data_IF_131488511036
#
_entry.id   IF_131488511036
#
_cell.length_a   1.000
_cell.length_b   1.000
_cell.length_c   1.000
_cell.angle_alpha   90.00
_cell.angle_beta   90.00
_cell.angle_gamma   90.00
#
_symmetry.space_group_name_H-M   'P 1'
#
loop_
_entity.id
_entity.type
_entity.pdbx_description
1 polymer ?
#
# COMPACT_ATOMS: atom_id res chain seq x y z
N UNK A 1 -57.15 -26.11 41.25
CA UNK A 1 -55.54 -25.25 41.10
C UNK A 1 -55.48 -24.30 40.35
N UNK A 2 -55.43 -22.91 40.45
CA UNK A 2 -55.66 -21.85 39.40
C UNK A 2 -54.29 -20.89 38.70
N UNK A 3 -53.55 -21.76 38.23
CA UNK A 3 -52.02 -21.60 37.92
C UNK A 3 -52.04 -19.70 37.74
N UNK A 4 -51.70 -19.05 38.19
CA UNK A 4 -51.60 -17.62 37.96
C UNK A 4 -50.51 -17.56 36.66
N UNK A 5 -51.35 -17.42 35.29
CA UNK A 5 -50.52 -17.40 34.55
C UNK A 5 -49.89 -15.80 34.52
N UNK A 6 -48.43 -15.79 34.55
CA UNK A 6 -47.54 -14.79 34.21
C UNK A 6 -48.22 -13.77 33.15
N UNK A 7 -48.34 -12.73 33.54
CA UNK A 7 -49.21 -11.43 32.90
C UNK A 7 -48.31 -10.89 31.71
N UNK A 8 -48.34 -11.11 30.30
CA UNK A 8 -47.55 -11.14 28.95
C UNK A 8 -47.37 -9.47 29.64
N UNK A 9 -47.27 -8.65 30.27
CA UNK A 9 -46.69 -7.40 30.23
C UNK A 9 -45.49 -7.54 31.36
N UNK A 10 -45.67 -8.49 32.14
CA UNK A 10 -44.42 -8.89 33.08
C UNK A 10 -43.42 -9.81 32.27
N UNK A 11 -43.94 -10.76 31.49
CA UNK A 11 -43.31 -11.40 30.41
C UNK A 11 -42.63 -10.26 29.14
N UNK A 12 -42.89 -9.55 28.48
CA UNK A 12 -42.58 -8.61 28.08
C UNK A 12 -41.52 -7.79 28.82
N UNK A 13 -41.30 -7.67 30.04
CA UNK A 13 -40.82 -6.54 30.33
C UNK A 13 -39.23 -7.36 30.79
N UNK A 14 -39.47 -8.57 31.21
CA UNK A 14 -38.43 -9.50 31.59
C UNK A 14 -37.47 -9.71 29.91
N UNK A 15 -38.15 -9.69 29.02
CA UNK A 15 -37.20 -9.99 27.97
C UNK A 15 -37.04 -8.70 27.55
N UNK A 16 -37.50 -7.42 27.10
CA UNK A 16 -37.00 -6.50 27.12
C UNK A 16 -35.58 -5.78 28.12
N UNK A 17 -35.64 -6.17 29.34
CA UNK A 17 -34.65 -6.35 30.28
C UNK A 17 -33.50 -6.68 30.19
N UNK A 18 -33.63 -8.32 29.60
CA UNK A 18 -32.65 -9.41 29.06
C UNK A 18 -32.15 -8.92 27.86
N UNK A 19 -32.60 -8.19 26.62
CA UNK A 19 -31.80 -7.49 25.55
C UNK A 19 -31.91 -6.12 25.81
N UNK A 20 -31.38 -5.58 27.16
CA UNK A 20 -31.00 -4.36 26.99
C UNK A 20 -29.41 -4.79 27.99
N UNK A 21 -29.93 -5.79 29.25
CA UNK A 21 -28.30 -5.97 29.56
C UNK A 21 -27.27 -7.11 28.57
N UNK A 22 -27.95 -7.75 27.66
CA UNK A 22 -26.94 -8.34 26.73
C UNK A 22 -26.38 -7.14 25.77
N UNK A 23 -26.74 -6.58 25.32
CA UNK A 23 -26.53 -5.73 24.43
C UNK A 23 -25.67 -4.63 24.96
N UNK A 24 -25.57 -4.03 26.73
CA UNK A 24 -24.85 -2.65 27.36
C UNK A 24 -23.65 -4.09 27.66
N UNK A 25 -23.70 -5.48 28.03
CA UNK A 25 -22.35 -6.14 28.44
C UNK A 25 -21.66 -6.51 27.39
N UNK A 26 -22.76 -6.72 25.85
CA UNK A 26 -21.59 -6.66 24.73
C UNK A 26 -20.45 -5.57 24.15
N UNK A 27 -21.83 -4.38 24.41
CA UNK A 27 -20.95 -3.28 23.83
C UNK A 27 -19.66 -2.74 24.89
N UNK A 28 -19.58 -2.64 26.30
CA UNK A 28 -18.41 -3.07 27.04
C UNK A 28 -17.45 -3.79 27.18
N UNK A 29 -17.97 -5.39 26.23
CA UNK A 29 -16.66 -5.93 25.96
C UNK A 29 -16.35 -5.74 24.59
N UNK A 30 -16.64 -5.07 23.77
CA UNK A 30 -15.84 -4.84 22.59
C UNK A 30 -14.94 -3.65 22.80
N UNK A 31 -15.76 -2.14 23.76
CA UNK A 31 -14.70 -1.19 23.97
C UNK A 31 -13.60 -1.42 24.78
N UNK A 32 -13.37 -2.76 25.49
CA UNK A 32 -12.45 -3.04 26.38
C UNK A 32 -11.56 -4.52 25.39
N UNK A 33 -11.84 -4.44 24.46
CA UNK A 33 -10.74 -4.79 23.33
C UNK A 33 -9.79 -4.41 22.89
N UNK A 34 -8.78 -3.15 23.86
CA UNK A 34 -7.17 -2.92 24.08
C UNK A 34 -6.17 -4.17 24.09
N UNK A 35 -5.43 -3.77 22.93
CA UNK A 35 -4.21 -4.56 22.87
C UNK A 35 -3.69 -5.26 24.01
N UNK A 36 -4.10 -5.98 24.24
CA UNK A 36 -3.13 -7.37 25.22
C UNK A 36 -1.89 -7.78 24.22
N UNK A 37 -1.09 -6.28 24.12
CA UNK A 37 0.28 -6.71 24.23
C UNK A 37 0.68 -8.16 24.69
N UNK A 38 0.64 -9.39 24.46
CA UNK A 38 1.32 -10.31 25.21
C UNK A 38 2.66 -9.97 25.09
N UNK A 39 3.45 -10.78 26.03
CA UNK A 39 4.72 -10.38 26.46
C UNK A 39 5.19 -11.84 25.27
N UNK A 40 5.59 -10.88 23.91
CA UNK A 40 6.53 -11.75 22.97
C UNK A 40 7.44 -12.28 23.86
N UNK A 41 7.42 -13.95 23.98
CA UNK A 41 8.34 -14.50 24.69
C UNK A 41 9.42 -13.98 24.05
N UNK A 42 10.49 -13.66 24.93
CA UNK A 42 12.00 -12.83 24.25
C UNK A 42 12.77 -14.15 23.25
N UNK A 43 13.09 -13.72 21.71
CA UNK A 43 13.58 -14.56 20.92
C UNK A 43 14.73 -15.08 21.58
N UNK A 44 15.01 -16.24 21.77
CA UNK A 44 15.72 -16.89 22.23
C UNK A 44 17.40 -16.81 21.06
N UNK A 45 18.11 -15.32 21.73
CA UNK A 45 19.11 -15.22 20.90
C UNK A 45 20.00 -16.33 20.98
N UNK A 46 19.82 -16.80 18.80
CA UNK A 46 20.84 -17.53 19.02
C UNK A 46 21.77 -16.46 18.34
N UNK A 47 22.30 -15.60 18.82
CA UNK A 47 23.51 -14.64 18.81
C UNK A 47 24.77 -15.33 17.60
N UNK A 48 24.66 -16.53 17.36
CA UNK A 48 25.97 -17.30 16.89
C UNK A 48 25.82 -18.30 15.40
N UNK A 49 24.36 -17.99 14.81
CA UNK A 49 24.05 -18.24 13.65
C UNK A 49 24.40 -17.77 12.31
N UNK A 50 25.45 -17.83 12.00
CA UNK A 50 25.61 -16.88 10.68
C UNK A 50 24.70 -17.48 9.91
N UNK A 51 24.14 -15.79 9.08
CA UNK A 51 23.27 -15.99 7.79
C UNK A 51 24.02 -16.86 6.79
N UNK A 52 22.52 -17.43 5.69
CA UNK A 52 22.95 -18.46 4.72
C UNK A 52 23.79 -17.65 3.95
N UNK A 53 24.40 -17.83 2.65
CA UNK A 53 24.54 -16.50 2.01
C UNK A 53 24.04 -16.27 0.37
N UNK A 54 22.32 -16.37 0.94
CA UNK A 54 21.44 -16.67 -0.30
C UNK A 54 21.33 -14.95 -0.36
N UNK A 55 21.02 -14.58 -1.32
CA UNK A 55 20.56 -13.87 -2.53
C UNK A 55 19.27 -13.52 -2.88
N UNK A 56 18.76 -12.25 -2.57
CA UNK A 56 16.98 -11.98 -3.15
C UNK A 56 17.42 -11.20 -4.21
N UNK A 57 16.91 -11.07 -5.30
CA UNK A 57 17.44 -10.29 -6.64
C UNK A 57 15.74 -9.21 -6.28
N UNK A 58 16.54 -7.87 -6.58
CA UNK A 58 15.33 -6.99 -6.57
C UNK A 58 15.04 -6.50 -7.58
N UNK A 59 13.08 -5.71 -7.66
CA UNK A 59 13.00 -5.10 -8.95
C UNK A 59 14.07 -4.41 -9.93
N UNK A 60 14.88 -3.43 -9.31
CA UNK A 60 16.20 -2.66 -9.87
C UNK A 60 17.21 -3.61 -10.31
N UNK A 61 17.06 -5.00 -10.07
CA UNK A 61 18.27 -5.95 -10.84
C UNK A 61 19.11 -6.33 -9.92
N UNK A 62 19.27 -5.04 -8.49
CA UNK A 62 20.37 -5.61 -7.45
C UNK A 62 20.29 -7.27 -6.61
N UNK A 63 21.05 -7.22 -5.58
CA UNK A 63 21.20 -8.37 -4.79
C UNK A 63 20.97 -8.24 -3.26
N UNK A 64 20.05 -8.52 -2.55
CA UNK A 64 19.97 -8.38 -0.93
C UNK A 64 20.23 -10.03 -0.15
N UNK A 65 21.17 -9.66 0.31
CA UNK A 65 21.40 -10.50 1.07
C UNK A 65 20.60 -10.56 2.28
N UNK A 66 20.79 -11.97 3.22
CA UNK A 66 19.67 -12.41 4.70
C UNK A 66 20.42 -11.38 5.56
N UNK A 67 20.08 -10.59 6.83
CA UNK A 67 20.71 -9.36 7.44
C UNK A 67 19.36 -9.94 8.88
N UNK A 68 20.34 -9.32 10.09
CA UNK A 68 19.69 -9.58 11.39
C UNK A 68 19.51 -10.81 11.94
N UNK A 69 18.72 -10.47 13.34
CA UNK A 69 18.91 -11.75 13.82
C UNK A 69 18.26 -13.45 13.40
N UNK A 70 17.71 -13.04 12.86
CA UNK A 70 16.36 -14.01 12.11
C UNK A 70 17.16 -14.55 11.01
N UNK A 71 17.88 -13.89 10.24
CA UNK A 71 18.47 -13.82 8.54
C UNK A 71 17.37 -14.06 7.98
N UNK A 72 16.46 -12.73 8.23
CA UNK A 72 15.31 -12.48 6.83
C UNK A 72 16.09 -11.56 5.84
N UNK A 73 15.67 -11.24 4.49
CA UNK A 73 16.27 -10.88 3.79
C UNK A 73 16.27 -9.33 4.02
N UNK A 74 17.52 -8.77 3.35
CA UNK A 74 17.49 -7.00 3.62
C UNK A 74 16.30 -6.49 2.79
N UNK A 75 15.01 -5.24 3.13
CA UNK A 75 14.66 -4.85 2.19
C UNK A 75 15.42 -4.28 0.98
N UNK A 76 14.86 -4.49 -0.07
CA UNK A 76 15.66 -3.79 -1.36
C UNK A 76 15.67 -2.68 -0.83
N UNK A 77 17.36 -2.17 -1.93
CA UNK A 77 17.34 -0.54 -1.88
C UNK A 77 16.14 0.10 -2.46
N UNK A 78 15.18 0.98 -1.33
CA UNK A 78 14.50 1.85 -2.36
C UNK A 78 14.99 2.41 -3.81
N UNK A 79 14.84 2.53 -4.75
CA UNK A 79 15.84 2.72 -5.92
C UNK A 79 16.20 4.41 -5.58
N UNK A 80 17.44 4.79 -5.85
CA UNK A 80 17.90 5.87 -4.51
C UNK A 80 17.23 7.49 -4.42
N UNK A 81 16.09 7.48 -3.63
CA UNK A 81 15.75 8.67 -3.27
C UNK A 81 17.05 9.29 -3.32
N UNK A 82 17.52 10.01 -4.51
CA UNK A 82 18.33 11.20 -4.43
C UNK A 82 17.69 12.29 -3.92
N UNK A 83 17.74 13.21 -2.98
CA UNK A 83 17.34 14.54 -3.07
C UNK A 83 17.09 14.88 -4.56
N UNK A 84 16.05 15.61 -5.12
CA UNK A 84 16.03 16.09 -6.47
C UNK A 84 16.56 17.54 -6.25
N UNK A 85 18.04 17.66 -6.04
CA UNK A 85 18.90 19.03 -5.68
C UNK A 85 17.98 20.48 -6.11
N UNK A 86 16.78 19.99 -7.20
CA UNK A 86 15.90 21.08 -7.88
C UNK A 86 15.07 21.48 -6.87
N UNK A 87 14.26 20.91 -6.20
CA UNK A 87 12.90 21.22 -5.17
C UNK A 87 13.43 20.55 -3.65
N UNK A 88 13.75 21.74 -2.90
CA UNK A 88 13.40 20.89 -1.24
C UNK A 88 12.41 20.49 -0.87
N UNK A 89 12.25 19.07 -0.05
CA UNK A 89 10.98 18.22 0.04
C UNK A 89 10.73 17.46 -1.37
N UNK A 90 11.36 17.29 -2.08
CA UNK A 90 10.89 16.40 -3.52
C UNK A 90 12.07 15.29 -3.33
N UNK A 91 11.53 13.93 -3.57
CA UNK A 91 11.97 12.95 -3.85
C UNK A 91 11.75 12.36 -5.37
N UNK A 92 13.07 11.99 -5.95
CA UNK A 92 13.57 11.40 -7.24
C UNK A 92 12.88 9.43 -6.91
N UNK A 93 11.86 9.03 -7.68
CA UNK A 93 12.00 7.58 -7.76
C UNK A 93 12.59 7.49 -8.86
N UNK A 94 13.19 6.54 -9.49
CA UNK A 94 13.76 6.08 -10.92
C UNK A 94 13.31 4.80 -10.75
N UNK A 95 13.17 4.05 -12.11
CA UNK A 95 13.23 3.00 -12.25
C UNK A 95 13.94 2.27 -13.76
N UNK A 96 14.98 1.48 -13.44
CA UNK A 96 15.93 0.80 -14.28
C UNK A 96 15.63 0.21 -15.15
N UNK A 97 14.77 -0.81 -15.10
CA UNK A 97 13.83 -1.94 -15.71
C UNK A 97 13.19 -1.07 -17.02
N UNK A 98 12.12 0.23 -16.91
CA UNK A 98 11.23 0.32 -17.49
C UNK A 98 12.38 1.42 -18.04
N UNK A 99 13.59 2.25 -17.86
CA UNK A 99 14.11 3.54 -18.18
C UNK A 99 13.75 4.50 -18.10
N UNK A 100 12.96 5.03 -16.90
CA UNK A 100 12.22 6.48 -16.32
C UNK A 100 12.63 6.52 -15.17
N UNK A 101 12.81 8.00 -14.65
CA UNK A 101 12.96 8.51 -13.32
C UNK A 101 11.66 9.88 -13.17
N UNK A 102 10.90 9.96 -12.59
CA UNK A 102 10.13 11.01 -11.63
C UNK A 102 10.33 11.46 -10.43
N UNK A 103 10.10 12.91 -10.13
CA UNK A 103 10.30 13.87 -8.74
C UNK A 103 9.04 13.64 -8.36
N UNK A 104 8.47 13.24 -7.30
CA UNK A 104 7.59 13.50 -6.51
C UNK A 104 7.61 14.31 -4.57
N UNK A 105 6.59 14.96 -4.17
CA UNK A 105 6.80 15.81 -2.79
C UNK A 105 7.09 14.41 -1.56
N UNK A 106 7.50 14.98 -0.65
CA UNK A 106 7.84 13.96 0.36
C UNK A 106 6.63 13.46 1.22
N UNK A 107 5.87 14.10 1.13
CA UNK A 107 4.51 13.44 1.16
C UNK A 107 3.61 12.34 1.01
N UNK A 108 4.33 12.40 -0.56
CA UNK A 108 4.02 10.99 -1.01
C UNK A 108 4.94 9.90 -0.74
N UNK A 109 4.55 8.47 -0.95
CA UNK A 109 4.93 7.13 -1.07
C UNK A 109 5.04 6.83 -2.49
N UNK A 110 6.11 5.91 -2.90
CA UNK A 110 6.43 5.12 -4.01
C UNK A 110 5.84 3.87 -3.62
N UNK A 111 4.88 3.17 -3.88
CA UNK A 111 4.24 1.92 -3.57
C UNK A 111 4.99 1.12 -5.03
N UNK A 112 5.62 -0.57 -4.29
CA UNK A 112 6.13 -1.43 -5.17
C UNK A 112 5.60 -2.48 -5.01
N UNK A 113 5.27 -2.58 -4.19
CA UNK A 113 4.87 -3.83 -3.81
C UNK A 113 3.68 -4.49 -3.91
N UNK A 114 3.15 -6.12 -3.99
CA UNK A 114 2.31 -6.61 -4.60
C UNK A 114 1.14 -6.44 -4.00
N UNK A 115 0.89 -6.23 -2.67
CA UNK A 115 -0.15 -6.01 -2.09
C UNK A 115 -0.67 -4.85 -1.95
N UNK A 116 0.12 -3.49 -2.07
CA UNK A 116 -0.14 -2.31 -2.77
C UNK A 116 -0.79 -2.22 -4.26
N UNK A 117 -0.43 -3.23 -5.41
CA UNK A 117 -0.28 -3.00 -6.65
C UNK A 117 -1.56 -4.17 -6.85
N UNK A 118 -2.07 -4.76 -6.16
CA UNK A 118 -3.29 -6.04 -6.41
C UNK A 118 -4.05 -5.29 -7.04
N UNK A 119 -4.68 -6.25 -7.93
CA UNK A 119 -5.41 -6.25 -9.11
C UNK A 119 -4.84 -4.85 -10.66
N UNK A 120 -3.43 -4.76 -10.65
CA UNK A 120 -3.15 -3.95 -11.28
C UNK A 120 -1.56 -4.57 -11.60
N UNK A 121 -1.66 -5.49 -12.66
CA UNK A 121 -1.30 -6.39 -13.80
C UNK A 121 0.24 -5.35 -14.26
N UNK A 122 -0.29 -4.50 -14.60
CA UNK A 122 0.83 -3.12 -15.58
C UNK A 122 1.69 -2.56 -14.79
N UNK A 123 1.04 -2.22 -13.48
CA UNK A 123 1.68 -1.31 -12.20
C UNK A 123 3.10 -1.88 -12.36
N UNK A 124 3.95 -0.36 -11.96
CA UNK A 124 5.68 -0.18 -12.09
C UNK A 124 5.37 0.64 -10.52
N UNK A 125 5.03 1.73 -10.30
CA UNK A 125 4.62 2.11 -9.16
C UNK A 125 3.70 2.74 -8.59
N UNK A 126 2.98 3.10 -7.92
CA UNK A 126 1.66 3.67 -7.28
C UNK A 126 2.30 5.27 -6.84
N UNK A 127 2.36 6.06 -7.06
CA UNK A 127 2.76 7.37 -6.14
C UNK A 127 1.45 7.83 -5.20
N UNK A 128 1.48 7.93 -3.85
CA UNK A 128 0.08 7.78 -3.37
C UNK A 128 0.39 9.05 -2.10
N UNK A 129 -0.85 9.67 -1.63
CA UNK A 129 -0.62 10.52 -1.03
C UNK A 129 -1.05 10.41 0.17
N UNK A 130 -2.10 9.03 0.55
CA UNK A 130 -3.08 9.42 1.32
C UNK A 130 -4.13 9.50 0.78
N UNK A 131 -5.74 8.97 1.89
CA UNK A 131 -6.72 9.02 1.14
C UNK A 131 -7.54 7.68 0.30
N UNK A 132 -8.72 8.18 -0.02
CA UNK A 132 -8.98 6.83 -0.21
C UNK A 132 -9.37 6.20 -1.90
N UNK A 133 -8.30 7.43 -2.70
CA UNK A 133 -8.50 6.76 -4.54
C UNK A 133 -6.30 7.14 -4.39
N UNK A 134 -5.64 6.18 -4.97
CA UNK A 134 -4.41 6.80 -5.94
C UNK A 134 -4.78 8.19 -6.17
N UNK A 135 -3.40 8.42 -5.93
CA UNK A 135 -2.87 10.38 -6.74
C UNK A 135 -2.57 9.64 -8.14
N UNK A 136 -1.28 8.83 -8.37
CA UNK A 136 -0.98 8.42 -9.74
C UNK A 136 -0.42 7.28 -9.92
N UNK A 137 -1.09 6.15 -10.60
CA UNK A 137 -0.50 4.94 -10.89
C UNK A 137 -0.05 4.83 -12.37
N UNK A 138 1.22 3.99 -12.41
CA UNK A 138 2.41 4.73 -13.50
C UNK A 138 2.64 3.22 -13.82
N UNK A 139 2.06 2.82 -14.64
CA UNK A 139 2.04 1.31 -15.82
C UNK A 139 2.60 1.27 -16.75
N UNK A 140 3.67 0.35 -17.13
CA UNK A 140 4.20 -0.03 -17.95
C UNK A 140 3.40 -1.16 -19.37
N UNK A 141 3.55 -0.94 -20.46
CA UNK A 141 2.33 -1.64 -21.47
C UNK A 141 3.45 -1.67 -22.54
N UNK A 142 3.20 -3.15 -22.91
CA UNK A 142 4.19 -3.78 -24.31
C UNK A 142 3.70 -3.15 -25.83
N UNK A 143 2.22 -2.87 -25.60
CA UNK A 143 1.58 -2.31 -27.01
C UNK A 143 0.63 -1.55 -26.70
N UNK A 144 0.43 -0.60 -27.89
CA UNK A 144 -0.23 0.73 -27.83
C UNK A 144 -1.82 0.44 -27.57
N UNK A 145 -2.12 -1.13 -28.30
CA UNK A 145 -3.41 -1.47 -28.18
C UNK A 145 -3.87 -2.11 -26.63
N UNK A 146 -3.51 -1.96 -25.98
CA UNK A 146 -3.21 -2.84 -24.48
C UNK A 146 -3.84 -1.42 -23.56
N UNK A 147 -2.87 -0.56 -23.51
CA UNK A 147 -3.31 0.81 -22.69
C UNK A 147 -4.42 1.40 -23.34
N UNK A 148 -4.77 1.61 -24.61
CA UNK A 148 -5.78 2.06 -25.25
C UNK A 148 -6.78 1.06 -24.64
N UNK A 149 -6.78 -0.19 -24.64
CA UNK A 149 -8.15 -0.46 -24.36
C UNK A 149 -8.73 -0.22 -22.85
N UNK A 150 -7.41 -0.54 -21.95
CA UNK A 150 -7.63 -0.33 -20.57
C UNK A 150 -8.24 1.56 -20.45
N UNK A 151 -8.02 2.23 -20.85
CA UNK A 151 -8.00 3.59 -20.84
C UNK A 151 -8.82 4.64 -21.68
N UNK A 152 -9.96 4.08 -22.54
CA UNK A 152 -10.11 4.51 -23.95
C UNK A 152 -10.96 5.82 -23.45
N UNK A 153 -11.84 5.67 -22.82
CA UNK A 153 -12.44 7.31 -22.45
C UNK A 153 -11.78 7.32 -20.65
N UNK A 154 -10.64 7.25 -20.44
CA UNK A 154 -10.09 8.00 -19.03
C UNK A 154 -9.74 8.97 -19.01
N UNK A 155 -10.17 10.10 -19.11
CA UNK A 155 -9.72 11.60 -19.08
C UNK A 155 -8.02 11.90 -18.19
N UNK A 156 -6.92 12.78 -18.04
CA UNK A 156 -6.22 12.67 -17.72
C UNK A 156 -4.79 12.05 -17.47
N UNK A 157 -4.90 11.23 -18.68
CA UNK A 157 -3.82 10.22 -18.78
C UNK A 157 -2.83 10.48 -19.91
N UNK A 158 -1.68 10.86 -19.40
CA UNK A 158 -0.56 10.77 -19.95
C UNK A 158 0.44 9.43 -20.39
N UNK A 159 1.04 9.45 -21.75
CA UNK A 159 1.63 8.30 -22.13
C UNK A 159 2.98 9.44 -22.94
N UNK A 160 4.27 8.40 -22.16
CA UNK A 160 5.23 8.48 -22.40
C UNK A 160 5.92 7.23 -23.09
N UNK A 161 6.72 7.21 -24.08
CA UNK A 161 7.43 5.84 -25.39
C UNK A 161 8.66 6.02 -24.41
N UNK A 162 9.18 5.03 -23.86
CA UNK A 162 10.73 4.82 -23.46
C UNK A 162 10.69 3.20 -23.77
N UNK A 163 12.23 3.27 -24.13
CA UNK A 163 12.77 2.08 -24.39
C UNK A 163 11.78 0.90 -24.91
N UNK A 164 11.22 1.49 -26.33
CA UNK A 164 9.87 0.70 -26.85
C UNK A 164 8.55 0.14 -26.14
N UNK A 165 8.52 0.40 -24.78
CA UNK A 165 7.61 0.22 -24.03
C UNK A 165 6.64 1.57 -24.05
N UNK A 166 5.13 1.66 -23.45
CA UNK A 166 4.60 3.03 -23.56
C UNK A 166 4.48 2.77 -21.65
N UNK A 167 4.60 3.47 -20.96
CA UNK A 167 4.61 4.65 -19.92
C UNK A 167 3.21 5.12 -19.51
N UNK A 168 2.11 4.47 -19.18
CA UNK A 168 0.99 5.57 -18.48
C UNK A 168 0.91 6.02 -17.10
N UNK A 169 0.72 7.62 -17.02
CA UNK A 169 0.66 8.00 -16.22
C UNK A 169 -0.54 8.67 -15.89
N UNK A 170 -1.76 7.80 -15.10
CA UNK A 170 -2.81 8.75 -14.70
C UNK A 170 -2.89 9.46 -13.83
N UNK A 171 -3.05 10.85 -13.67
CA UNK A 171 -3.62 11.40 -12.82
C UNK A 171 -5.33 11.42 -12.21
N UNK A 172 -5.41 10.17 -11.19
CA UNK A 172 -6.04 9.43 -11.25
C UNK A 172 -7.25 10.63 -9.93
N UNK A 173 -7.13 11.50 -9.51
CA UNK A 173 -7.50 12.35 -8.46
C UNK A 173 -7.70 13.98 -9.25
N UNK A 174 -7.46 13.97 -10.01
CA UNK A 174 -7.67 15.40 -10.69
C UNK A 174 -7.18 16.66 -10.40
N UNK A 175 -6.08 16.38 -9.21
CA UNK A 175 -5.02 17.35 -8.51
C UNK A 175 -3.98 18.03 -9.10
N UNK A 176 -3.87 19.12 -9.31
CA UNK A 176 -3.07 19.72 -10.20
C UNK A 176 -1.58 20.23 -9.59
N UNK A 177 -1.24 19.37 -8.32
CA UNK A 177 0.18 18.79 -7.58
C UNK A 177 0.48 17.72 -8.68
N UNK A 178 -0.55 16.80 -8.78
CA UNK A 178 -0.08 14.95 -9.44
C UNK A 178 0.37 15.90 -10.74
N UNK A 179 -0.13 17.02 -11.64
CA UNK A 179 0.30 17.18 -12.83
C UNK A 179 1.86 17.91 -12.73
N UNK A 180 1.82 18.16 -11.87
CA UNK A 180 3.45 18.55 -11.68
C UNK A 180 4.39 17.85 -11.38
N UNK A 181 3.54 16.73 -10.59
CA UNK A 181 4.56 15.44 -10.52
C UNK A 181 4.99 14.48 -12.01
N UNK A 182 3.59 14.57 -12.93
CA UNK A 182 3.71 13.34 -14.12
C UNK A 182 4.50 14.82 -15.12
N UNK A 183 4.85 16.04 -14.92
CA UNK A 183 5.62 16.96 -15.80
C UNK A 183 7.26 17.20 -15.32
N UNK A 184 7.53 16.29 -14.00
CA UNK A 184 8.82 16.01 -13.53
C UNK A 184 9.75 14.85 -14.20
N UNK A 185 8.75 14.02 -15.24
CA UNK A 185 8.74 12.78 -15.65
C UNK A 185 10.40 12.54 -16.95
N UNK A 186 11.11 12.12 -16.39
CA UNK A 186 12.54 12.00 -17.47
C UNK A 186 12.44 10.60 -18.12
N UNK A 187 12.54 9.86 -19.28
CA UNK A 187 12.98 8.82 -19.55
C UNK A 187 15.17 8.79 -19.16
N UNK A 188 15.54 7.84 -18.97
CA UNK A 188 16.62 7.42 -18.89
C UNK A 188 17.52 6.94 -20.12
N UNK A 189 18.04 7.52 -20.98
CA UNK A 189 19.52 7.71 -21.95
C UNK A 189 19.98 5.77 -21.74
#
# INVERSE_FOLDING_TARGET
MKVRGFSPIIILTILLAIVITAGASYYIGVNKAGSKSTPIPAPTINKNKPCTQEAKVCPDGTSVGRVGPNCEFAPCPATETSQDSSKPGWKLYSNKKYGFQISYPDSYQALEDEENLYGWPNAVVLLYSGGQSYDLPIEAWNTKAEYEAKYKTTPNLTVKEVNGKFITLLNANFEEEVDEIIDTFKALE
#
